data_IF_622069213475
#
_entry.id   IF_622069213475
#
_cell.length_a   1.000
_cell.length_b   1.000
_cell.length_c   1.000
_cell.angle_alpha   90.00
_cell.angle_beta   90.00
_cell.angle_gamma   90.00
#
_symmetry.space_group_name_H-M   'P 1'
#
loop_
_entity.id
_entity.type
_entity.pdbx_description
1 polymer ?
#
# COMPACT_ATOMS: atom_id res chain seq x y z
N UNK A 1 -23.15 -8.48 17.04
CA UNK A 1 -22.78 -7.47 16.00
C UNK A 1 -21.39 -7.01 16.25
N UNK A 2 -20.94 -6.86 17.62
CA UNK A 2 -19.67 -6.44 17.73
C UNK A 2 -18.42 -6.82 17.51
N UNK A 3 -18.76 -8.30 16.88
CA UNK A 3 -17.38 -8.99 16.32
C UNK A 3 -16.85 -8.50 15.23
N UNK A 4 -17.72 -8.14 14.39
CA UNK A 4 -17.61 -7.43 12.33
C UNK A 4 -17.24 -6.46 12.86
N UNK A 5 -17.63 -5.27 13.86
CA UNK A 5 -17.06 -3.77 14.17
C UNK A 5 -15.94 -3.94 14.80
N UNK A 6 -15.62 -4.82 15.59
CA UNK A 6 -14.38 -4.74 16.29
C UNK A 6 -12.80 -4.97 14.97
N UNK A 7 -13.22 -6.42 14.18
CA UNK A 7 -12.32 -6.51 13.58
C UNK A 7 -12.36 -5.50 12.67
N UNK A 8 -13.24 -4.78 12.06
CA UNK A 8 -12.86 -3.81 11.26
C UNK A 8 -11.90 -2.53 11.86
N UNK A 9 -12.14 -2.33 12.99
CA UNK A 9 -11.78 -1.62 13.67
C UNK A 9 -9.86 -2.10 13.65
N UNK A 10 -9.63 -3.23 13.73
CA UNK A 10 -8.50 -4.02 14.02
C UNK A 10 -7.62 -3.50 12.51
N UNK A 11 -8.28 -4.00 11.62
CA UNK A 11 -8.03 -4.32 10.20
C UNK A 11 -7.31 -2.34 10.02
N UNK A 12 -8.17 -1.89 10.07
CA UNK A 12 -8.28 -0.37 9.81
C UNK A 12 -6.98 0.35 10.50
N UNK A 13 -6.78 0.29 12.09
CA UNK A 13 -5.81 0.50 12.78
C UNK A 13 -4.23 -0.11 12.05
N UNK A 14 -4.35 -1.34 11.72
CA UNK A 14 -2.96 -1.80 11.35
C UNK A 14 -3.10 -1.73 10.01
N UNK A 15 -3.84 -1.31 9.03
CA UNK A 15 -3.86 -0.87 7.71
C UNK A 15 -2.67 0.83 8.10
N UNK A 16 -3.53 1.38 8.54
CA UNK A 16 -2.79 2.80 8.99
C UNK A 16 -1.68 2.58 9.32
N UNK A 17 -1.60 1.40 10.35
CA UNK A 17 0.09 1.34 11.17
C UNK A 17 1.38 1.19 10.21
N UNK A 18 0.67 0.21 8.99
CA UNK A 18 1.47 -0.09 8.14
C UNK A 18 1.79 0.53 6.81
N UNK A 19 0.78 1.52 6.71
CA UNK A 19 0.66 3.04 5.79
C UNK A 19 2.36 3.82 6.15
N UNK A 20 1.96 3.99 7.52
CA UNK A 20 3.19 4.92 8.15
C UNK A 20 4.14 4.33 8.04
N UNK A 21 4.71 2.96 8.21
CA UNK A 21 5.53 2.18 8.44
C UNK A 21 6.43 1.76 6.51
N UNK A 22 5.12 2.17 5.98
CA UNK A 22 5.67 1.96 4.21
C UNK A 22 6.09 3.50 3.79
N UNK A 23 5.56 4.25 4.53
CA UNK A 23 6.14 6.16 4.37
C UNK A 23 7.58 6.11 4.84
N UNK A 24 7.95 5.55 5.90
CA UNK A 24 9.33 5.09 6.91
C UNK A 24 10.05 4.52 6.09
N UNK A 25 9.83 3.70 5.52
CA UNK A 25 10.76 2.91 4.56
C UNK A 25 11.29 3.43 3.43
N UNK A 26 10.48 4.13 2.76
CA UNK A 26 10.92 4.62 1.64
C UNK A 26 11.41 5.89 1.63
N UNK A 27 11.56 6.81 2.84
CA UNK A 27 12.11 7.53 3.06
C UNK A 27 13.42 7.18 3.26
N UNK A 28 13.62 6.39 4.28
CA UNK A 28 14.90 5.91 5.10
C UNK A 28 15.65 5.12 3.86
N UNK A 29 14.77 4.30 2.56
CA UNK A 29 15.89 3.98 1.41
C UNK A 29 16.52 4.73 0.68
N UNK A 30 15.65 5.98 0.55
CA UNK A 30 15.84 7.09 -0.14
C UNK A 30 17.69 7.28 0.53
N UNK A 31 17.37 7.52 1.66
CA UNK A 31 18.03 8.82 2.60
C UNK A 31 19.63 7.36 2.83
N UNK A 32 19.41 5.97 2.99
CA UNK A 32 20.53 5.28 2.95
C UNK A 32 21.23 4.85 2.30
N UNK A 33 20.46 4.81 1.22
CA UNK A 33 20.77 3.91 -0.06
C UNK A 33 20.74 2.41 -0.01
N UNK A 34 20.16 1.88 -1.11
CA UNK A 34 20.53 0.05 -0.65
C UNK A 34 19.56 -0.70 -0.14
N UNK A 35 19.70 -1.63 0.34
CA UNK A 35 18.45 -2.42 1.05
C UNK A 35 18.44 -2.42 2.27
N UNK A 36 17.38 -2.16 2.78
CA UNK A 36 17.51 -1.86 4.79
C UNK A 36 16.91 -3.52 5.32
N UNK A 37 17.84 -3.67 5.92
CA UNK A 37 17.57 -5.50 6.87
C UNK A 37 16.56 -5.46 7.11
N UNK A 38 15.41 -4.82 7.80
CA UNK A 38 14.17 -4.90 8.06
C UNK A 38 12.64 -4.30 7.31
N UNK A 39 13.27 -3.87 6.09
CA UNK A 39 12.01 -2.93 5.25
C UNK A 39 12.19 -3.67 4.04
N UNK A 40 13.42 -4.70 3.64
CA UNK A 40 13.39 -4.94 2.29
C UNK A 40 13.21 -4.28 1.10
N UNK A 41 12.88 -4.61 -0.02
CA UNK A 41 13.27 -3.88 -1.52
C UNK A 41 11.59 -2.80 -1.58
N UNK A 42 11.11 -2.05 -0.56
CA UNK A 42 9.78 -1.44 -0.23
C UNK A 42 9.69 -0.55 -1.94
N UNK A 43 10.42 -0.24 -2.12
CA UNK A 43 11.07 0.94 -3.48
C UNK A 43 10.86 -0.21 -4.94
N UNK A 44 11.44 -0.97 -4.79
CA UNK A 44 11.50 -1.56 -5.76
C UNK A 44 10.10 -2.56 -6.05
N UNK A 45 9.31 -2.84 -5.15
CA UNK A 45 7.86 -3.58 -5.01
C UNK A 45 7.16 -2.43 -5.89
N UNK A 46 7.21 -1.18 -5.37
CA UNK A 46 6.44 -0.07 -5.97
C UNK A 46 6.49 -0.08 -6.90
N UNK A 47 7.93 -0.22 -7.43
CA UNK A 47 7.96 0.28 -9.01
C UNK A 47 7.82 -1.42 -9.99
N UNK A 48 8.05 -2.28 -9.61
CA UNK A 48 7.33 -3.85 -10.02
C UNK A 48 6.15 -3.53 -9.86
N UNK A 49 5.02 -3.09 -8.73
CA UNK A 49 3.74 -2.91 -9.37
C UNK A 49 3.50 -1.84 -10.81
N UNK A 50 4.03 -0.99 -10.35
CA UNK A 50 3.54 0.42 -11.33
C UNK A 50 4.03 -0.20 -12.62
N UNK A 51 5.05 -0.90 -12.78
CA UNK A 51 5.79 -1.41 -14.28
C UNK A 51 4.83 -2.15 -14.44
N UNK A 52 4.12 -3.22 -13.72
CA UNK A 52 2.83 -4.52 -14.12
C UNK A 52 1.65 -3.98 -14.80
N UNK A 53 1.40 -2.78 -13.96
CA UNK A 53 0.31 -1.75 -14.58
C UNK A 53 0.17 -1.44 -15.82
N UNK A 54 1.66 -0.74 -16.10
CA UNK A 54 1.87 -0.30 -17.32
C UNK A 54 2.18 -0.90 -18.51
N UNK A 55 2.63 -2.32 -17.97
CA UNK A 55 2.74 -2.85 -19.28
C UNK A 55 0.95 -3.97 -19.47
N UNK A 56 0.26 -4.20 -18.94
CA UNK A 56 -0.84 -4.59 -18.47
C UNK A 56 -1.80 -3.53 -19.57
N UNK A 57 -1.36 -2.08 -20.09
CA UNK A 57 -2.39 -1.12 -20.81
C UNK A 57 -3.47 -1.08 -20.41
N UNK A 58 -4.53 -0.81 -21.25
CA UNK A 58 -5.99 -1.20 -20.92
C UNK A 58 -6.22 -1.59 -19.54
N UNK A 59 -6.06 -3.07 -19.29
CA UNK A 59 -6.45 -3.98 -18.26
C UNK A 59 -5.56 -3.19 -16.81
N UNK A 60 -4.57 -2.86 -16.96
CA UNK A 60 -4.11 -1.84 -16.07
C UNK A 60 -4.62 -0.91 -15.36
N UNK A 61 -5.14 0.20 -16.48
CA UNK A 61 -5.96 0.99 -16.23
C UNK A 61 -7.34 1.06 -15.27
N UNK A 62 -7.62 -0.17 -15.91
CA UNK A 62 -8.78 -0.90 -15.29
C UNK A 62 -8.62 -1.18 -13.53
N UNK A 63 -7.53 -1.90 -13.56
CA UNK A 63 -7.14 -2.47 -12.24
C UNK A 63 -6.64 -0.99 -11.27
N UNK A 64 -5.82 -0.09 -11.90
CA UNK A 64 -6.00 1.01 -11.00
C UNK A 64 -6.60 2.09 -10.92
N UNK A 65 -8.01 1.60 -11.69
CA UNK A 65 -8.71 2.87 -11.49
C UNK A 65 -10.32 1.96 -10.48
N UNK A 66 -9.95 0.65 -10.28
CA UNK A 66 -10.82 -0.30 -9.13
C UNK A 66 -9.56 -0.06 -7.45
N UNK A 67 -8.84 0.20 -7.60
CA UNK A 67 -7.71 0.34 -6.67
C UNK A 67 -8.49 1.85 -6.06
N UNK A 68 -7.93 2.39 -6.94
CA UNK A 68 -8.52 4.61 -6.24
C UNK A 68 -9.69 4.19 -6.08
N UNK A 69 -10.49 3.68 -5.98
CA UNK A 69 -12.23 3.78 -6.04
C UNK A 69 -12.32 2.92 -4.61
N UNK A 70 -11.07 1.80 -4.05
CA UNK A 70 -11.71 1.14 -3.20
C UNK A 70 -10.99 1.87 -2.11
N UNK A 71 -9.80 2.31 -2.11
CA UNK A 71 -9.49 3.35 -1.35
C UNK A 71 -10.20 4.59 -0.90
N UNK A 72 -11.28 5.49 -2.02
CA UNK A 72 -11.77 6.51 -1.69
C UNK A 72 -13.20 6.11 -0.59
N UNK A 73 -13.32 5.26 -1.07
CA UNK A 73 -14.60 4.64 -0.21
C UNK A 73 -14.34 4.49 1.21
N UNK A 74 -13.29 4.15 1.35
CA UNK A 74 -12.44 3.96 2.84
C UNK A 74 -13.12 5.48 3.68
N UNK A 75 -14.16 5.09 4.61
CA UNK A 75 -14.90 6.08 5.57
C UNK A 75 -13.31 6.13 6.40
N UNK A 76 -12.72 7.17 6.23
CA UNK A 76 -11.66 7.53 7.18
C UNK A 76 -12.24 7.67 8.66
N UNK A 77 -12.44 6.76 9.44
CA UNK A 77 -13.47 6.91 10.48
C UNK A 77 -13.16 8.06 11.35
#
# INVERSE_FOLDING_TARGET
MDTVHRVKMWIGGLTEIGLMLLALAIVAALLVGGQLPFFGGVVANIIGLVTQLGSNGLVGLIVLGIIMWLFSHRSMA
#
